data_IF_413213602412
#
_entry.id   IF_413213602412
#
_cell.length_a   1.000
_cell.length_b   1.000
_cell.length_c   1.000
_cell.angle_alpha   90.00
_cell.angle_beta   90.00
_cell.angle_gamma   90.00
#
_symmetry.space_group_name_H-M   'P 1'
#
loop_
_entity.id
_entity.type
_entity.pdbx_description
1 polymer ?
#
# COMPACT_ATOMS: atom_id res chain seq x y z
N UNK A 1 31.93 -65.60 41.08
CA UNK A 1 32.19 -64.46 41.15
C UNK A 1 31.18 -63.79 39.91
N UNK A 2 30.06 -63.80 39.69
CA UNK A 2 29.35 -63.42 38.44
C UNK A 2 29.06 -61.75 38.50
N UNK A 3 30.02 -61.26 37.37
CA UNK A 3 29.63 -60.09 36.42
C UNK A 3 28.38 -60.13 35.54
N UNK A 4 27.59 -59.40 36.01
CA UNK A 4 26.32 -59.04 34.93
C UNK A 4 26.57 -58.14 34.40
N UNK A 5 26.15 -58.93 32.51
CA UNK A 5 26.40 -57.69 31.89
C UNK A 5 25.17 -56.85 31.29
N UNK A 6 24.74 -55.42 31.69
CA UNK A 6 23.76 -54.58 31.08
C UNK A 6 23.53 -54.21 30.15
N UNK A 7 22.13 -54.66 29.04
CA UNK A 7 22.66 -54.06 27.68
C UNK A 7 21.81 -52.50 27.88
N UNK A 8 22.81 -52.05 26.85
CA UNK A 8 22.53 -50.68 26.58
C UNK A 8 20.90 -50.34 25.13
N UNK A 9 20.36 -50.13 25.76
CA UNK A 9 19.24 -50.04 24.94
C UNK A 9 19.07 -48.77 24.18
N UNK A 10 19.39 -48.78 22.87
CA UNK A 10 19.80 -47.75 22.00
C UNK A 10 18.21 -47.03 21.82
N UNK A 11 17.91 -45.76 22.24
CA UNK A 11 16.70 -45.28 21.85
C UNK A 11 17.21 -44.69 20.33
N UNK A 12 16.53 -44.85 19.25
CA UNK A 12 16.74 -44.23 18.07
C UNK A 12 15.63 -42.82 17.91
N UNK A 13 15.40 -41.87 18.34
CA UNK A 13 15.12 -40.95 18.12
C UNK A 13 15.18 -40.36 16.52
N UNK A 14 13.68 -40.74 15.64
CA UNK A 14 13.45 -40.63 14.57
C UNK A 14 13.12 -39.22 14.64
N UNK A 15 13.70 -38.16 14.67
CA UNK A 15 13.19 -36.81 14.07
C UNK A 15 12.85 -36.64 12.80
N UNK A 16 11.04 -35.95 12.66
CA UNK A 16 10.38 -35.72 11.88
C UNK A 16 10.33 -34.78 12.19
N UNK A 17 11.77 -33.67 11.32
CA UNK A 17 11.78 -32.33 10.93
C UNK A 17 11.48 -32.13 9.73
N UNK A 18 11.22 -32.53 8.93
CA UNK A 18 11.17 -32.49 7.29
C UNK A 18 9.75 -31.17 6.50
N UNK A 19 8.52 -31.46 7.14
CA UNK A 19 7.64 -31.06 6.97
C UNK A 19 7.30 -29.72 6.58
N UNK A 20 7.98 -29.52 7.50
CA UNK A 20 7.38 -27.71 8.15
C UNK A 20 8.63 -26.82 7.33
N UNK A 21 9.83 -26.78 7.00
CA UNK A 21 10.68 -26.61 6.45
C UNK A 21 10.90 -26.32 5.17
N UNK A 22 10.06 -27.26 4.57
CA UNK A 22 9.84 -27.78 3.53
C UNK A 22 8.65 -26.88 2.46
N UNK A 23 7.88 -26.58 3.28
CA UNK A 23 6.69 -25.97 3.22
C UNK A 23 6.91 -24.49 2.79
N UNK A 24 7.44 -23.88 4.30
CA UNK A 24 7.93 -22.61 3.99
C UNK A 24 9.11 -21.97 3.04
N UNK A 25 9.79 -22.84 2.59
CA UNK A 25 10.76 -22.71 1.23
C UNK A 25 10.39 -22.81 0.06
N UNK A 26 9.33 -23.84 -0.01
CA UNK A 26 8.72 -23.56 -1.38
C UNK A 26 7.57 -22.10 -1.30
N UNK A 27 7.22 -22.23 -0.55
CA UNK A 27 6.26 -20.91 -0.40
C UNK A 27 7.20 -19.57 -0.45
N UNK A 28 8.47 -19.94 -0.01
CA UNK A 28 9.07 -18.20 -0.28
C UNK A 28 9.96 -18.58 -1.88
N UNK A 29 10.11 -19.51 -2.27
CA UNK A 29 10.55 -19.26 -4.05
C UNK A 29 9.27 -19.16 -4.80
N UNK A 30 8.48 -19.98 -4.84
CA UNK A 30 7.14 -19.55 -5.30
C UNK A 30 6.86 -18.10 -5.14
N UNK A 31 6.72 -17.29 -4.21
CA UNK A 31 6.32 -15.72 -3.93
C UNK A 31 7.30 -15.20 -4.52
N UNK A 32 9.23 -15.38 -4.32
CA UNK A 32 10.26 -14.84 -5.09
C UNK A 32 9.52 -14.94 -6.95
N UNK A 33 9.33 -15.90 -7.29
CA UNK A 33 9.35 -16.56 -8.69
C UNK A 33 8.08 -15.32 -8.92
N UNK A 34 6.87 -15.09 -8.63
CA UNK A 34 5.45 -14.36 -8.95
C UNK A 34 6.24 -12.83 -8.75
N UNK A 35 6.98 -12.75 -7.80
CA UNK A 35 7.02 -11.06 -7.82
C UNK A 35 8.13 -10.87 -8.91
N UNK A 36 9.24 -11.64 -9.39
CA UNK A 36 10.13 -11.24 -10.67
C UNK A 36 9.18 -11.76 -11.74
N UNK A 37 8.49 -12.32 -12.16
CA UNK A 37 7.34 -12.27 -13.08
C UNK A 37 6.45 -10.98 -13.50
N UNK A 38 5.63 -10.24 -12.53
CA UNK A 38 5.32 -9.79 -12.22
C UNK A 38 4.57 -8.58 -10.84
N UNK A 39 5.46 -8.31 -10.86
CA UNK A 39 5.86 -7.37 -9.82
C UNK A 39 4.33 -6.49 -9.43
N UNK A 40 3.41 -6.03 -10.03
CA UNK A 40 2.58 -5.09 -10.18
C UNK A 40 1.24 -6.14 -9.26
N UNK A 41 1.26 -7.57 -10.05
CA UNK A 41 0.14 -8.45 -9.79
C UNK A 41 0.63 -9.03 -8.43
N UNK A 42 2.08 -9.33 -8.20
CA UNK A 42 2.07 -9.52 -6.76
C UNK A 42 2.24 -8.54 -5.80
N UNK A 43 2.16 -6.94 -5.72
CA UNK A 43 1.58 -6.02 -5.15
C UNK A 43 -0.11 -5.88 -5.19
N UNK A 44 -0.53 -6.16 -5.81
CA UNK A 44 -1.91 -5.95 -6.30
C UNK A 44 -2.62 -7.18 -5.33
N UNK A 45 -1.96 -9.21 -5.38
CA UNK A 45 -2.51 -9.66 -4.41
C UNK A 45 -1.83 -9.36 -3.04
N UNK A 46 -1.25 -8.82 -2.70
CA UNK A 46 -0.57 -8.28 -1.18
C UNK A 46 -1.43 -7.43 -0.76
N UNK A 47 -2.03 -6.46 -1.32
CA UNK A 47 -3.16 -5.98 -1.37
C UNK A 47 -4.50 -6.30 -0.77
N UNK A 48 -4.83 -7.46 -1.44
CA UNK A 48 -5.56 -8.04 -1.84
C UNK A 48 -6.49 -9.12 -0.35
N UNK A 49 -4.51 -9.48 0.03
CA UNK A 49 -5.00 -10.49 1.18
C UNK A 49 -4.86 -9.60 3.03
N UNK A 50 -4.11 -8.16 2.44
CA UNK A 50 -4.48 -7.20 3.69
C UNK A 50 -5.77 -7.06 4.38
N UNK A 51 -6.38 -6.96 5.15
CA UNK A 51 -6.82 -6.00 5.97
C UNK A 51 -6.85 -4.83 6.08
N UNK A 52 -6.21 -3.94 6.86
CA UNK A 52 -6.22 -2.43 6.83
C UNK A 52 -4.78 -2.59 6.59
N UNK A 53 -4.50 -1.05 6.37
CA UNK A 53 -3.21 -0.27 6.55
C UNK A 53 -3.12 0.90 7.42
N UNK A 54 -1.81 1.24 8.04
CA UNK A 54 -1.82 2.85 8.18
C UNK A 54 -0.34 3.17 7.62
N UNK A 55 -0.68 4.23 7.24
CA UNK A 55 0.85 4.94 6.64
C UNK A 55 1.03 6.83 6.83
N UNK A 56 2.28 7.01 6.73
CA UNK A 56 2.41 8.06 6.69
C UNK A 56 2.64 8.48 5.20
N UNK A 57 1.82 8.90 4.76
CA UNK A 57 1.36 10.00 3.41
C UNK A 57 2.21 10.86 3.05
N UNK A 58 3.18 11.38 1.93
CA UNK A 58 3.83 12.42 1.86
C UNK A 58 3.73 12.91 0.39
N UNK A 59 3.00 13.55 -0.08
CA UNK A 59 2.61 13.96 -1.45
C UNK A 59 3.59 15.06 -1.79
N UNK A 60 4.04 15.37 -3.32
CA UNK A 60 4.53 17.43 -3.62
C UNK A 60 4.06 16.76 -5.09
N UNK A 61 3.65 17.45 -5.63
CA UNK A 61 3.66 17.80 -7.02
C UNK A 61 3.96 19.21 -7.44
N UNK A 62 4.38 19.72 -8.72
CA UNK A 62 5.04 21.22 -9.19
C UNK A 62 3.99 22.05 -8.73
N UNK A 63 2.51 21.91 -8.93
CA UNK A 63 1.23 22.71 -9.12
C UNK A 63 0.60 22.72 -7.41
N UNK A 64 0.97 22.13 -6.56
CA UNK A 64 0.40 22.03 -5.13
C UNK A 64 1.13 21.83 -4.12
N UNK A 65 1.05 22.21 -2.59
CA UNK A 65 1.70 21.90 -1.41
C UNK A 65 1.84 20.89 -1.01
N UNK A 66 3.28 20.88 -0.88
CA UNK A 66 3.50 19.30 0.07
C UNK A 66 2.45 19.22 1.16
N UNK A 67 1.57 17.74 0.88
CA UNK A 67 0.91 16.93 2.13
C UNK A 67 1.59 16.16 2.52
N UNK A 68 1.21 16.33 3.86
CA UNK A 68 1.41 15.37 5.02
C UNK A 68 0.42 14.78 5.78
N UNK A 69 0.27 13.58 5.30
CA UNK A 69 -1.10 12.59 6.21
C UNK A 69 -0.75 11.61 6.71
N UNK A 70 -1.35 11.24 8.12
CA UNK A 70 -1.49 9.72 8.25
C UNK A 70 -2.68 9.37 7.98
N UNK A 71 -2.42 8.45 6.94
CA UNK A 71 -3.71 7.75 6.22
C UNK A 71 -4.04 6.43 6.78
N UNK A 72 -4.86 6.42 6.62
CA UNK A 72 -5.38 4.58 7.27
C UNK A 72 -6.44 4.27 6.51
N UNK A 73 -6.73 3.45 6.68
CA UNK A 73 -7.32 2.22 5.76
C UNK A 73 -8.11 0.48 6.07
N UNK A 74 -8.79 0.56 6.04
CA UNK A 74 -9.79 -0.85 6.43
C UNK A 74 -10.70 -1.43 5.57
N UNK A 75 -10.91 -2.19 5.16
CA UNK A 75 -11.61 -2.63 4.27
C UNK A 75 -13.22 -3.01 4.90
N UNK A 76 -13.89 -2.71 4.10
CA UNK A 76 -13.90 -2.90 2.56
C UNK A 76 -13.79 -1.57 1.89
N UNK A 77 -13.50 -0.57 2.29
CA UNK A 77 -13.07 0.99 2.22
C UNK A 77 -12.80 1.56 2.34
N UNK A 78 -13.17 1.40 4.35
CA UNK A 78 -12.98 3.07 5.08
C UNK A 78 -11.70 3.37 5.23
N UNK A 79 -11.42 5.22 5.03
CA UNK A 79 -10.45 5.92 4.95
C UNK A 79 -10.52 6.81 6.15
N UNK A 80 -9.22 7.21 6.55
CA UNK A 80 -8.95 8.71 7.50
C UNK A 80 -7.81 8.86 6.95
N UNK A 81 -7.89 9.78 7.07
CA UNK A 81 -6.65 11.02 6.60
C UNK A 81 -6.64 11.98 7.82
N UNK A 82 -5.76 11.60 9.12
CA UNK A 82 -5.26 12.71 9.70
C UNK A 82 -4.11 14.16 9.33
N UNK A 83 -4.76 14.98 8.95
CA UNK A 83 -3.61 15.87 8.43
C UNK A 83 -2.30 16.60 9.28
N UNK A 84 -1.23 16.58 8.84
CA UNK A 84 -0.25 17.14 9.16
C UNK A 84 0.32 18.27 8.62
N UNK A 85 0.27 18.80 7.28
CA UNK A 85 0.68 19.18 6.92
C UNK A 85 -0.23 19.45 5.10
N UNK A 86 -0.72 20.65 4.48
CA UNK A 86 -0.91 21.76 5.10
C UNK A 86 -2.29 21.42 6.00
N UNK A 87 -3.00 22.07 6.67
CA UNK A 87 -4.35 22.34 7.37
C UNK A 87 -4.26 21.29 8.73
N UNK A 88 -3.03 21.27 9.82
CA UNK A 88 -2.54 20.97 10.79
C UNK A 88 -3.74 20.59 11.46
N UNK A 89 -3.98 19.19 12.29
CA UNK A 89 -5.34 18.84 12.95
C UNK A 89 -6.47 18.85 12.27
N UNK A 90 -6.90 18.93 11.36
CA UNK A 90 -7.77 18.65 10.12
C UNK A 90 -7.86 16.95 10.16
N UNK A 91 -8.84 16.22 9.95
CA UNK A 91 -9.29 15.21 10.40
C UNK A 91 -10.83 14.74 9.06
N UNK A 92 -10.13 13.85 7.96
CA UNK A 92 -11.21 13.26 7.09
C UNK A 92 -11.13 12.15 7.17
N UNK A 93 -13.01 11.61 7.40
CA UNK A 93 -13.47 10.41 7.01
C UNK A 93 -13.98 9.91 6.53
N UNK A 94 -14.34 9.11 5.19
CA UNK A 94 -14.97 8.05 4.21
C UNK A 94 -15.24 6.88 4.93
N UNK A 95 -16.65 6.81 4.67
CA UNK A 95 -17.29 5.69 5.97
C UNK A 95 -18.19 4.72 3.63
N UNK A 96 -17.86 3.94 3.63
CA UNK A 96 -17.74 2.95 2.26
C UNK A 96 -19.41 2.90 2.32
N UNK A 97 -19.94 2.48 3.68
CA UNK A 97 -21.49 1.82 3.86
C UNK A 97 -22.42 3.04 3.69
N UNK A 98 -22.16 4.30 4.13
CA UNK A 98 -22.85 5.59 3.76
C UNK A 98 -22.62 5.88 2.60
N UNK A 99 -21.17 6.06 2.21
CA UNK A 99 -20.85 6.81 1.06
C UNK A 99 -20.68 7.99 1.03
N UNK A 100 -20.62 8.95 2.71
CA UNK A 100 -20.27 10.16 3.05
C UNK A 100 -18.95 10.24 3.57
N UNK A 101 -18.29 11.68 3.30
CA UNK A 101 -17.59 11.69 4.10
C UNK A 101 -17.71 13.14 5.50
N UNK A 102 -16.93 12.59 6.26
CA UNK A 102 -16.92 13.72 7.61
C UNK A 102 -15.62 14.47 7.46
N UNK A 103 -16.29 15.88 7.55
CA UNK A 103 -14.36 16.30 7.56
C UNK A 103 -14.71 17.14 9.16
N UNK A 104 -13.72 17.17 9.95
CA UNK A 104 -13.40 18.01 10.98
C UNK A 104 -12.24 18.88 10.97
N UNK A 105 -12.50 20.14 10.43
CA UNK A 105 -11.38 21.06 10.16
C UNK A 105 -10.17 21.25 10.71
N UNK A 106 -10.39 21.82 12.24
CA UNK A 106 -9.86 21.93 13.60
C UNK A 106 -9.74 20.58 14.25
N UNK A 107 -9.69 19.32 14.11
CA UNK A 107 -9.66 18.08 14.97
C UNK A 107 -11.27 17.43 15.06
N UNK A 108 -11.27 16.47 15.58
CA UNK A 108 -12.02 15.18 15.91
C UNK A 108 -12.79 16.42 17.44
N UNK A 109 -13.88 15.92 17.33
CA UNK A 109 -14.34 16.91 18.56
C UNK A 109 -14.50 18.25 18.67
N UNK A 110 -14.20 18.84 17.79
CA UNK A 110 -14.45 20.75 17.24
C UNK A 110 -15.36 20.78 16.13
N UNK A 111 -16.19 22.07 15.97
CA UNK A 111 -16.89 22.76 15.46
C UNK A 111 -16.23 23.07 14.48
N UNK A 112 -16.64 23.45 13.27
CA UNK A 112 -17.40 23.01 12.37
C UNK A 112 -17.11 20.94 12.15
N UNK A 113 -18.56 20.34 12.09
CA UNK A 113 -18.73 19.42 11.44
C UNK A 113 -19.14 19.25 10.12
N UNK A 114 -18.36 18.60 9.35
CA UNK A 114 -19.41 19.00 7.76
C UNK A 114 -19.53 17.65 7.34
N UNK A 115 -20.67 17.18 6.52
CA UNK A 115 -20.81 15.84 5.96
C UNK A 115 -21.09 16.51 4.90
N UNK A 116 -19.70 16.04 3.84
CA UNK A 116 -20.26 15.99 2.33
C UNK A 116 -19.95 14.59 1.49
N UNK A 117 -20.14 14.92 -0.15
CA UNK A 117 -20.09 13.78 -1.16
C UNK A 117 -18.89 13.83 -0.80
N UNK A 118 -18.17 12.52 -1.32
CA UNK A 118 -16.53 12.31 -1.74
C UNK A 118 -16.48 13.17 -3.20
N UNK A 119 -17.05 13.68 -4.01
CA UNK A 119 -17.19 14.20 -4.80
C UNK A 119 -17.13 15.86 -5.01
N UNK A 120 -17.19 16.25 -3.78
CA UNK A 120 -17.46 18.29 -3.40
C UNK A 120 -16.25 18.11 -3.29
N UNK A 121 -15.62 19.69 -4.25
CA UNK A 121 -14.66 20.19 -4.24
C UNK A 121 -14.45 20.95 -2.90
N UNK A 122 -14.70 21.14 -1.82
CA UNK A 122 -13.89 21.37 -0.60
C UNK A 122 -12.97 20.47 -0.02
N UNK A 123 -13.07 19.22 -0.88
CA UNK A 123 -12.50 17.85 -0.24
C UNK A 123 -11.35 17.26 -1.41
N UNK A 124 -11.55 17.61 -2.84
CA UNK A 124 -10.49 17.64 -3.81
C UNK A 124 -9.47 18.03 -3.69
N UNK A 125 -8.47 17.69 -4.43
CA UNK A 125 -7.11 18.24 -4.80
C UNK A 125 -7.60 18.79 -5.92
N UNK A 126 -6.37 19.79 -6.50
CA UNK A 126 -6.61 20.38 -8.12
C UNK A 126 -6.56 19.70 -8.89
N UNK A 127 -6.42 18.18 -8.97
CA UNK A 127 -6.47 17.68 -10.17
C UNK A 127 -7.44 16.61 -9.88
N UNK A 128 -8.29 16.79 -8.45
CA UNK A 128 -10.12 16.04 -8.93
C UNK A 128 -9.73 15.07 -7.55
N UNK A 129 -8.69 14.66 -7.08
CA UNK A 129 -8.31 13.24 -6.43
C UNK A 129 -9.69 13.31 -5.24
N UNK A 130 -10.49 11.86 -5.00
CA UNK A 130 -10.90 11.98 -4.68
C UNK A 130 -11.14 10.41 -2.99
N UNK A 131 -11.19 10.91 -2.45
CA UNK A 131 -10.89 10.15 -0.75
C UNK A 131 -11.39 9.11 -0.60
N UNK A 132 -12.12 8.32 -1.89
CA UNK A 132 -13.58 7.39 -1.84
C UNK A 132 -12.30 6.20 -2.84
N UNK A 133 -11.41 7.21 -3.61
CA UNK A 133 -11.00 6.20 -4.41
C UNK A 133 -9.17 6.42 -4.60
N UNK A 134 -8.65 6.39 -3.36
CA UNK A 134 -7.71 7.24 -2.75
C UNK A 134 -6.51 6.11 -1.95
N UNK A 135 -7.34 5.05 -1.94
CA UNK A 135 -6.37 3.61 -1.52
C UNK A 135 -5.22 3.32 -2.79
N UNK A 136 -4.24 2.15 -1.72
CA UNK A 136 -2.90 1.55 -2.43
C UNK A 136 -4.16 0.50 -3.60
N UNK A 137 -5.37 -0.18 -3.20
CA UNK A 137 -5.99 -0.97 -4.39
C UNK A 137 -6.69 -0.18 -5.67
N UNK A 138 -6.97 0.97 -5.47
CA UNK A 138 -7.41 1.75 -6.54
C UNK A 138 -6.01 2.34 -7.39
N UNK A 139 -4.97 2.44 -6.96
CA UNK A 139 -3.52 2.94 -7.21
C UNK A 139 -3.01 2.02 -8.03
N UNK A 140 -3.16 0.59 -7.90
CA UNK A 140 -2.53 -0.55 -8.25
C UNK A 140 -3.36 -0.66 -9.78
N UNK A 141 -5.09 -0.96 -9.25
CA UNK A 141 -5.81 -0.86 -10.31
C UNK A 141 -5.68 -0.26 -11.73
N UNK A 142 -5.07 0.76 -11.43
CA UNK A 142 -4.92 2.12 -12.21
C UNK A 142 -3.90 1.62 -13.26
N UNK A 143 -2.83 1.57 -12.55
CA UNK A 143 -1.39 0.51 -12.75
C UNK A 143 -1.43 -0.66 -13.60
N UNK A 144 -2.24 -1.19 -13.06
CA UNK A 144 -2.57 -2.53 -13.96
C UNK A 144 -3.48 -2.06 -15.05
N UNK A 145 -4.07 -1.02 -15.34
CA UNK A 145 -5.36 -0.87 -16.50
C UNK A 145 -4.13 -0.08 -17.81
N UNK A 146 -2.67 0.40 -17.59
CA UNK A 146 -1.78 0.99 -18.27
C UNK A 146 -0.72 -0.23 -18.15
N UNK A 147 -0.28 -1.14 -17.37
CA UNK A 147 -0.23 -2.26 -17.85
C UNK A 147 -0.51 -3.31 -18.66
N UNK A 148 -2.04 -3.82 -18.77
CA UNK A 148 -2.70 -4.59 -20.10
C UNK A 148 -2.38 -4.05 -21.49
N UNK A 149 -1.95 -2.33 -21.59
CA UNK A 149 -2.09 -2.10 -22.71
C UNK A 149 -0.61 -1.34 -23.03
N UNK A 150 -0.01 -1.26 -22.38
CA UNK A 150 1.10 -0.31 -22.36
C UNK A 150 2.37 -1.60 -21.71
N UNK A 151 3.42 -0.89 -21.89
CA UNK A 151 4.75 -1.39 -21.32
C UNK A 151 5.20 -1.39 -19.92
N UNK A 152 5.63 -2.35 -19.30
CA UNK A 152 6.51 -2.76 -18.17
C UNK A 152 7.50 -2.71 -17.86
N UNK A 153 8.79 -2.21 -17.13
CA UNK A 153 9.93 -2.62 -17.00
C UNK A 153 10.54 -2.35 -16.04
N UNK A 154 10.57 -3.94 -15.12
CA UNK A 154 11.56 -3.71 -13.66
C UNK A 154 13.19 -3.07 -13.96
N UNK A 155 13.18 -1.50 -13.78
CA UNK A 155 14.02 -0.82 -13.67
C UNK A 155 15.51 -1.91 -12.94
N UNK A 156 14.94 -2.00 -11.75
CA UNK A 156 16.22 -2.86 -10.57
C UNK A 156 15.46 -2.82 -9.33
N UNK A 157 16.49 -3.15 -8.39
CA UNK A 157 16.42 -2.85 -7.01
C UNK A 157 16.87 -2.08 -6.61
N UNK A 158 16.45 -1.66 -5.62
CA UNK A 158 16.38 -0.14 -5.05
C UNK A 158 16.47 -0.39 -3.14
N UNK A 159 17.38 0.77 -2.87
CA UNK A 159 16.90 1.05 -1.32
C UNK A 159 16.45 2.02 -0.85
N UNK A 160 15.28 1.76 -0.77
CA UNK A 160 14.13 2.96 -0.27
C UNK A 160 14.43 3.75 1.41
N UNK A 161 14.90 4.54 1.71
CA UNK A 161 14.77 5.00 3.31
C UNK A 161 15.26 3.05 4.02
N UNK A 162 16.26 2.65 4.03
CA UNK A 162 16.68 1.81 4.65
C UNK A 162 15.99 0.41 4.56
N UNK A 163 14.70 0.50 3.33
CA UNK A 163 13.77 -0.92 2.50
C UNK A 163 14.60 -1.22 1.39
N UNK A 164 14.76 -2.75 1.29
CA UNK A 164 15.05 -2.98 -0.17
C UNK A 164 13.63 -2.87 -1.32
N UNK A 165 13.45 -2.68 -2.13
CA UNK A 165 12.44 -2.50 -3.13
C UNK A 165 12.74 -2.85 -4.71
N UNK A 166 11.64 -3.02 -5.29
CA UNK A 166 11.65 -3.30 -6.55
C UNK A 166 11.53 -2.25 -7.41
N UNK A 167 12.29 -1.34 -7.94
CA UNK A 167 11.36 -0.24 -9.22
C UNK A 167 10.87 -0.76 -10.13
N UNK A 168 9.53 -0.02 -10.49
CA UNK A 168 8.57 -1.00 -11.74
C UNK A 168 8.67 0.50 -12.37
N UNK A 169 8.74 0.61 -13.86
CA UNK A 169 7.80 1.15 -14.46
C UNK A 169 6.79 0.79 -15.63
N UNK A 170 5.82 1.45 -15.75
CA UNK A 170 4.69 1.04 -16.39
C UNK A 170 4.12 2.51 -17.54
N UNK A 171 3.99 2.18 -18.56
CA UNK A 171 3.90 3.17 -19.27
C UNK A 171 2.74 2.93 -20.34
N UNK A 172 1.31 3.79 -20.48
CA UNK A 172 0.63 3.71 -21.38
C UNK A 172 1.35 3.60 -22.95
N UNK A 173 0.67 3.53 -24.00
CA UNK A 173 0.86 3.59 -25.75
C UNK A 173 0.27 4.57 -25.86
N UNK A 174 1.49 5.28 -26.56
CA UNK A 174 1.19 6.75 -27.25
C UNK A 174 0.61 7.77 -26.11
N UNK A 175 -0.45 7.99 -26.49
CA UNK A 175 -0.87 9.61 -25.36
C UNK A 175 -2.14 8.54 -24.37
N UNK A 176 -1.99 7.57 -24.07
CA UNK A 176 -2.95 6.97 -23.28
C UNK A 176 -2.66 7.27 -21.81
N UNK A 177 -3.60 7.43 -21.18
CA UNK A 177 -4.15 7.69 -19.76
C UNK A 177 -4.67 6.93 -18.88
N UNK A 178 -4.56 6.66 -17.99
CA UNK A 178 -5.41 6.07 -16.71
C UNK A 178 -5.57 6.82 -15.59
N UNK A 179 -6.84 7.58 -15.51
CA UNK A 179 -6.72 8.34 -14.31
C UNK A 179 -5.91 10.15 -14.39
N UNK A 180 -5.81 10.11 -15.34
CA UNK A 180 -4.74 11.62 -15.82
C UNK A 180 -3.21 11.18 -15.64
N UNK A 181 -2.89 9.76 -15.62
CA UNK A 181 -1.96 9.60 -15.70
C UNK A 181 -1.16 8.57 -16.77
N UNK A 182 0.02 8.80 -17.41
CA UNK A 182 0.54 8.37 -18.50
C UNK A 182 1.37 7.26 -18.38
N UNK A 183 2.65 7.59 -17.50
CA UNK A 183 3.76 6.82 -16.77
C UNK A 183 3.54 6.59 -15.16
N UNK A 184 3.76 5.45 -14.47
CA UNK A 184 3.73 5.02 -13.52
C UNK A 184 5.26 4.49 -12.77
N UNK A 185 6.10 5.14 -12.01
CA UNK A 185 6.91 4.65 -11.71
C UNK A 185 7.25 4.33 -10.46
N UNK A 186 7.07 2.86 -9.83
CA UNK A 186 6.50 2.29 -8.87
C UNK A 186 7.84 1.43 -7.85
N UNK A 187 7.99 1.67 -6.67
CA UNK A 187 8.96 1.21 -5.59
C UNK A 187 8.07 0.34 -4.96
N UNK A 188 8.04 -1.07 -5.29
CA UNK A 188 7.59 -1.96 -4.33
C UNK A 188 8.27 -2.47 -3.52
N UNK A 189 8.03 -2.58 -2.26
CA UNK A 189 8.74 -3.27 -1.06
C UNK A 189 8.91 -4.34 -1.04
N UNK A 190 10.44 -4.84 -0.64
CA UNK A 190 9.96 -6.70 -0.94
C UNK A 190 9.80 -7.35 -0.20
N UNK A 191 9.37 -6.95 0.75
CA UNK A 191 9.34 -7.32 2.09
C UNK A 191 7.50 -8.00 2.28
N UNK A 192 6.60 -7.00 2.21
CA UNK A 192 5.43 -7.09 1.91
C UNK A 192 4.48 -6.70 0.96
N UNK A 193 5.25 -6.24 -0.35
CA UNK A 193 5.02 -6.42 -1.70
C UNK A 193 3.96 -5.06 -2.40
N UNK A 194 3.82 -4.07 -1.11
CA UNK A 194 3.26 -2.28 -1.56
C UNK A 194 4.15 -1.70 -1.28
N UNK A 195 3.85 -0.54 -2.43
CA UNK A 195 4.47 0.43 -2.89
C UNK A 195 4.75 1.15 -1.88
N UNK A 196 5.74 1.43 -1.93
CA UNK A 196 6.76 3.25 -0.54
C UNK A 196 6.92 3.61 -1.48
N UNK A 197 7.21 4.07 -2.99
CA UNK A 197 6.86 5.58 -3.18
C UNK A 197 6.95 5.24 -4.66
N UNK A 198 5.63 6.30 -5.13
CA UNK A 198 5.26 6.40 -6.38
C UNK A 198 5.08 7.64 -7.39
N UNK A 199 5.69 7.75 -8.08
CA UNK A 199 6.18 8.73 -9.33
C UNK A 199 4.81 8.74 -10.64
N UNK A 200 4.03 9.51 -10.79
CA UNK A 200 3.03 9.77 -12.10
C UNK A 200 3.47 10.98 -12.43
N UNK A 201 3.45 10.67 -13.82
CA UNK A 201 3.42 11.94 -14.86
C UNK A 201 2.49 11.55 -16.22
N UNK A 202 3.09 12.49 -16.60
CA UNK A 202 1.78 13.13 -18.03
C UNK A 202 2.42 12.51 -19.03
N UNK A 203 2.01 12.27 -21.05
CA UNK A 203 2.04 11.96 -21.36
C UNK A 203 3.42 12.86 -21.97
N UNK A 204 3.40 13.94 -22.02
CA UNK A 204 4.87 14.84 -21.96
C UNK A 204 5.90 14.79 -21.33
N UNK A 205 5.89 13.79 -20.37
CA UNK A 205 6.94 13.56 -19.62
C UNK A 205 6.80 14.50 -18.24
N UNK A 206 6.30 15.08 -18.40
CA UNK A 206 6.05 16.27 -17.26
C UNK A 206 5.60 15.28 -15.64
N UNK A 207 6.21 15.35 -14.38
CA UNK A 207 5.77 14.87 -13.33
C UNK A 207 4.93 15.42 -12.87
N UNK A 208 3.80 14.74 -12.49
CA UNK A 208 2.47 15.04 -11.93
C UNK A 208 2.65 15.13 -10.42
N UNK A 209 3.08 14.23 -10.08
CA UNK A 209 3.20 14.07 -8.26
C UNK A 209 4.14 12.61 -8.01
N UNK A 210 5.03 13.22 -6.96
CA UNK A 210 5.35 12.46 -5.79
C UNK A 210 5.05 12.07 -4.57
N UNK A 211 4.63 10.68 -4.19
CA UNK A 211 3.99 10.41 -3.22
C UNK A 211 4.97 8.89 -2.43
N UNK A 212 5.16 9.63 -1.09
CA UNK A 212 5.81 8.39 -0.42
C UNK A 212 5.32 8.07 0.58
N UNK A 213 5.25 6.78 0.65
CA UNK A 213 4.40 5.49 1.86
C UNK A 213 5.50 5.29 3.37
N UNK A 214 5.62 5.94 3.78
CA UNK A 214 6.76 5.93 4.89
C UNK A 214 5.80 5.27 6.56
N UNK A 215 6.60 4.40 7.20
CA UNK A 215 6.42 4.07 8.11
C UNK A 215 4.87 3.08 7.94
N UNK A 216 4.58 2.25 7.12
CA UNK A 216 3.95 1.28 6.77
C UNK A 216 3.76 0.26 8.00
N UNK A 217 2.19 0.62 8.46
CA UNK A 217 2.01 -1.29 9.24
C UNK A 217 0.74 -2.09 8.57
N UNK A 218 0.87 -2.87 8.27
CA UNK A 218 -0.02 -3.61 7.48
C UNK A 218 -1.25 -4.29 8.77
N UNK A 219 -2.36 -5.09 8.53
CA UNK A 219 -2.82 -5.35 9.12
C UNK A 219 -3.33 -5.10 10.77
N UNK A 220 -3.34 -3.83 10.97
CA UNK A 220 -3.79 -3.03 12.01
C UNK A 220 -4.85 -3.01 12.64
N UNK A 221 -5.24 -3.32 14.23
CA UNK A 221 -6.47 -3.44 14.74
C UNK A 221 -6.69 -1.69 14.95
N UNK A 222 -7.47 -1.49 14.56
CA UNK A 222 -7.97 0.12 14.88
C UNK A 222 -9.02 -0.20 15.88
N UNK A 223 -9.20 1.03 16.87
CA UNK A 223 -10.23 0.94 17.61
C UNK A 223 -11.97 0.81 17.19
N UNK A 224 -12.50 0.65 18.08
CA UNK A 224 -13.88 0.16 17.43
C UNK A 224 -14.97 1.83 16.61
N UNK A 225 -14.27 2.83 17.26
CA UNK A 225 -14.83 4.41 16.89
C UNK A 225 -13.69 4.82 16.10
N UNK A 226 -12.57 4.41 15.27
CA UNK A 226 -11.41 4.76 14.94
C UNK A 226 -12.37 5.81 13.84
N UNK A 227 -12.76 4.59 12.74
CA UNK A 227 -13.88 5.16 11.52
C UNK A 227 -14.81 6.13 11.75
N UNK A 228 -15.51 6.78 13.38
CA UNK A 228 -16.81 6.77 13.41
C UNK A 228 -16.92 7.40 14.83
N UNK A 229 -15.64 8.59 15.11
CA UNK A 229 -15.27 9.22 16.34
C UNK A 229 -16.72 10.36 16.61
#
# INVERSE_FOLDING_TARGET
MNISSFPIVMFAALLTLSGAAYSVEKEDIFSQNARATDPIAFSQQSFNNLRSYQVMMRSSSPSDESKIIRYSFQKPGYVRMDFTQPHSGAVLIFNPVSGKVTLWPFGVGTLPILHLSPTNSLIQDERGHRVDRSDIGVLLGNIRHLQREGTTTTVGNENLAGRATTHVSVVGPGTMVVDGVHRYDVWLDNYHGLPGKVISYAPDEQRLETVLLDAMVINIRFPANFFSP
#
